data_IF_045961799277
#
_entry.id   IF_045961799277
#
_cell.length_a   1.000
_cell.length_b   1.000
_cell.length_c   1.000
_cell.angle_alpha   90.00
_cell.angle_beta   90.00
_cell.angle_gamma   90.00
#
_symmetry.space_group_name_H-M   'P 1'
#
loop_
_entity.id
_entity.type
_entity.pdbx_description
1 polymer ?
#
# COMPACT_ATOMS: atom_id res chain seq x y z
N UNK A 1 12.86 -26.77 -18.01
CA UNK A 1 11.64 -26.77 -17.28
C UNK A 1 10.81 -24.94 -18.60
N UNK A 2 9.43 -26.11 -18.74
CA UNK A 2 8.91 -25.48 -19.89
C UNK A 2 7.43 -24.24 -19.75
N UNK A 3 7.65 -24.17 -18.21
CA UNK A 3 6.77 -23.04 -17.66
C UNK A 3 7.17 -22.01 -16.99
N UNK A 4 7.47 -21.12 -16.86
CA UNK A 4 8.15 -19.79 -16.00
C UNK A 4 7.86 -19.45 -15.12
N UNK A 5 8.19 -18.04 -14.25
CA UNK A 5 7.77 -17.89 -12.96
C UNK A 5 6.37 -17.53 -13.26
N UNK A 6 6.04 -16.70 -14.29
CA UNK A 6 4.89 -16.06 -14.22
C UNK A 6 3.17 -17.15 -14.45
N UNK A 7 3.23 -17.94 -14.86
CA UNK A 7 2.27 -18.38 -14.53
C UNK A 7 1.73 -18.88 -13.02
N UNK A 8 2.29 -19.14 -11.77
CA UNK A 8 2.15 -19.05 -10.80
C UNK A 8 2.16 -18.14 -10.02
N UNK A 9 1.96 -16.98 -10.32
CA UNK A 9 1.97 -15.69 -9.56
C UNK A 9 1.31 -15.76 -7.98
N UNK A 10 2.16 -15.55 -7.09
CA UNK A 10 1.87 -16.30 -5.81
C UNK A 10 1.71 -17.71 -4.76
N UNK A 11 3.19 -18.54 -6.28
CA UNK A 11 2.99 -19.81 -5.45
C UNK A 11 4.29 -20.77 -6.62
N UNK A 12 4.54 -21.91 -6.10
CA UNK A 12 5.22 -22.43 -6.92
C UNK A 12 4.70 -23.73 -8.35
N UNK A 13 5.29 -23.30 -9.65
CA UNK A 13 4.97 -24.36 -10.62
C UNK A 13 5.04 -25.80 -10.21
N UNK A 14 4.24 -26.50 -10.40
CA UNK A 14 4.21 -28.03 -10.59
C UNK A 14 3.77 -28.48 -11.68
N UNK A 15 4.56 -29.31 -12.25
CA UNK A 15 4.11 -29.99 -13.59
C UNK A 15 3.50 -30.92 -13.43
N UNK A 16 2.21 -31.20 -13.98
CA UNK A 16 1.57 -32.15 -14.25
C UNK A 16 1.35 -32.68 -15.11
N UNK A 17 0.43 -34.51 -15.82
CA UNK A 17 0.30 -34.47 -17.34
C UNK A 17 -0.93 -34.69 -17.22
N UNK A 18 -1.50 -33.54 -17.88
CA UNK A 18 -1.13 -32.70 -19.17
C UNK A 18 -1.00 -31.41 -18.65
N UNK A 19 -0.41 -30.78 -17.80
CA UNK A 19 -0.84 -29.37 -17.80
C UNK A 19 0.35 -28.80 -16.33
N UNK A 20 -0.35 -28.26 -15.62
CA UNK A 20 0.93 -27.83 -14.11
C UNK A 20 -0.93 -27.40 -13.40
N UNK A 21 0.00 -27.57 -12.26
CA UNK A 21 -0.55 -26.58 -11.04
C UNK A 21 0.54 -25.84 -9.92
N UNK A 22 -0.33 -24.58 -9.62
CA UNK A 22 0.19 -24.01 -8.52
C UNK A 22 0.52 -24.47 -7.25
N UNK A 23 1.40 -24.50 -6.17
CA UNK A 23 1.17 -24.90 -5.03
C UNK A 23 1.63 -23.19 -4.41
N UNK A 24 0.28 -22.90 -3.77
CA UNK A 24 0.85 -21.45 -3.55
C UNK A 24 1.27 -21.00 -2.12
N UNK A 25 1.41 -19.75 -1.76
CA UNK A 25 2.29 -19.23 -0.70
C UNK A 25 1.25 -19.10 0.53
N UNK A 26 1.47 -19.25 1.81
CA UNK A 26 0.67 -18.92 2.81
C UNK A 26 -0.21 -17.72 2.69
N UNK A 27 -1.39 -17.99 2.83
CA UNK A 27 -2.75 -17.07 2.51
C UNK A 27 -3.47 -16.77 1.12
N UNK A 28 -2.68 -17.76 0.16
CA UNK A 28 -3.45 -18.23 -1.23
C UNK A 28 -3.56 -19.37 -1.30
N UNK A 29 -4.64 -19.22 -2.05
CA UNK A 29 -5.41 -20.78 -2.69
C UNK A 29 -5.36 -20.86 -3.57
N UNK A 30 -5.13 -22.30 -4.34
CA UNK A 30 -4.99 -22.19 -5.85
C UNK A 30 -6.49 -22.43 -6.70
N UNK A 31 -6.85 -21.56 -7.16
CA UNK A 31 -7.74 -21.59 -8.35
C UNK A 31 -7.96 -22.14 -9.83
N UNK A 32 -8.66 -23.35 -9.61
CA UNK A 32 -8.43 -24.07 -10.96
C UNK A 32 -9.12 -23.75 -11.88
N UNK A 33 -9.93 -22.25 -11.84
CA UNK A 33 -10.68 -21.91 -13.07
C UNK A 33 -9.60 -20.97 -13.64
N UNK A 34 -8.85 -20.32 -12.49
CA UNK A 34 -8.06 -19.32 -13.18
C UNK A 34 -6.39 -19.86 -13.74
N UNK A 35 -6.33 -20.97 -13.08
CA UNK A 35 -4.76 -21.56 -13.42
C UNK A 35 -3.93 -20.96 -12.06
N UNK A 36 -4.22 -20.00 -11.32
CA UNK A 36 -3.67 -18.70 -10.34
C UNK A 36 -3.62 -19.29 -9.00
N UNK A 37 -3.20 -18.67 -8.38
CA UNK A 37 -2.88 -18.36 -6.43
C UNK A 37 -3.59 -17.22 -6.45
N UNK A 38 -4.61 -17.27 -5.87
CA UNK A 38 -5.71 -16.05 -5.51
C UNK A 38 -5.25 -15.95 -3.71
N UNK A 39 -5.43 -14.86 -3.59
CA UNK A 39 -5.40 -13.98 -2.04
C UNK A 39 -6.68 -14.49 -1.75
N UNK A 40 -6.56 -15.39 -0.37
CA UNK A 40 -7.75 -15.84 0.42
C UNK A 40 -8.24 -14.53 1.35
N UNK A 41 -9.04 -13.84 0.77
CA UNK A 41 -9.68 -12.94 1.83
C UNK A 41 -9.95 -13.73 2.64
N UNK A 42 -9.69 -13.32 3.91
CA UNK A 42 -10.05 -13.71 5.47
C UNK A 42 -11.35 -12.73 6.06
N UNK A 43 -11.49 -11.53 5.88
CA UNK A 43 -12.79 -10.78 6.37
C UNK A 43 -14.09 -11.45 5.63
N UNK A 44 -13.97 -12.26 4.59
CA UNK A 44 -15.40 -13.43 4.47
C UNK A 44 -15.67 -14.22 5.71
N UNK A 45 -14.98 -14.36 5.99
CA UNK A 45 -15.07 -15.67 7.48
C UNK A 45 -15.15 -14.88 9.25
N UNK A 46 -16.43 -14.62 9.63
CA UNK A 46 -16.84 -14.29 11.09
C UNK A 46 -15.76 -15.07 11.78
N UNK A 47 -14.64 -15.32 11.74
CA UNK A 47 -13.96 -16.50 12.90
C UNK A 47 -12.90 -15.14 12.62
N UNK A 48 -12.41 -14.19 11.60
CA UNK A 48 -11.33 -13.48 11.70
C UNK A 48 -11.85 -11.96 12.26
N UNK A 49 -10.79 -11.43 12.77
CA UNK A 49 -11.11 -10.21 13.42
C UNK A 49 -12.20 -9.79 14.85
N UNK A 50 -12.31 -10.81 15.31
CA UNK A 50 -13.52 -10.89 16.03
C UNK A 50 -13.65 -9.55 17.57
N UNK A 51 -14.36 -8.92 17.19
CA UNK A 51 -15.11 -7.35 17.69
C UNK A 51 -14.18 -6.47 17.27
N UNK A 52 -13.42 -6.45 16.35
CA UNK A 52 -12.88 -5.60 15.24
C UNK A 52 -13.18 -5.51 13.79
N UNK A 53 -12.66 -4.87 12.64
CA UNK A 53 -12.75 -4.48 11.27
C UNK A 53 -11.60 -5.04 10.98
N UNK A 54 -11.84 -5.93 10.00
CA UNK A 54 -11.28 -6.25 9.03
C UNK A 54 -10.53 -5.92 7.99
N UNK A 55 -9.50 -5.84 7.48
CA UNK A 55 -8.95 -5.64 6.58
C UNK A 55 -8.36 -6.31 5.65
N UNK A 56 -8.88 -6.90 4.37
CA UNK A 56 -8.11 -7.94 3.86
C UNK A 56 -6.52 -7.45 2.72
N UNK A 57 -5.59 -8.11 3.27
CA UNK A 57 -3.65 -7.60 2.23
C UNK A 57 -3.52 -8.71 1.49
N UNK A 58 -2.94 -8.22 0.67
CA UNK A 58 -2.66 -9.31 -0.32
C UNK A 58 -1.48 -10.08 0.65
N UNK A 59 -1.84 -11.86 0.80
CA UNK A 59 -1.71 -12.56 1.26
C UNK A 59 -1.58 -12.96 2.76
N UNK A 60 -2.53 -11.63 3.56
CA UNK A 60 -2.98 -11.91 4.88
C UNK A 60 -3.84 -11.25 5.23
N UNK A 61 -4.25 -10.92 6.31
CA UNK A 61 -5.17 -9.60 6.90
C UNK A 61 -5.00 -9.00 7.92
N UNK A 62 -5.13 -7.61 8.46
CA UNK A 62 -5.17 -6.85 9.26
C UNK A 62 -6.13 -6.71 10.26
N UNK A 63 -6.52 -6.94 11.84
CA UNK A 63 -7.85 -6.49 12.32
C UNK A 63 -7.90 -5.15 12.94
N UNK A 64 -8.55 -4.12 12.79
CA UNK A 64 -8.36 -2.70 13.44
C UNK A 64 -9.48 -3.20 14.47
N UNK A 65 -8.75 -2.42 15.94
CA UNK A 65 -9.64 -2.48 16.93
C UNK A 65 -10.35 -0.89 17.21
N UNK A 66 -11.30 -0.75 17.45
CA UNK A 66 -11.91 0.88 17.70
C UNK A 66 -11.41 0.37 19.26
N UNK A 67 -11.30 1.66 19.48
CA UNK A 67 -10.84 1.89 21.38
C UNK A 67 -12.47 1.66 21.82
N UNK A 68 -11.94 1.59 23.62
CA UNK A 68 -11.23 1.05 24.21
C UNK A 68 -10.30 -0.51 23.71
N UNK A 69 -10.54 -1.44 23.12
CA UNK A 69 -10.02 -2.17 22.68
C UNK A 69 -8.99 -2.41 21.60
N UNK A 70 -8.16 -3.31 22.26
CA UNK A 70 -6.65 -3.52 21.24
C UNK A 70 -6.63 -5.08 20.74
N UNK A 71 -5.78 -5.35 20.13
CA UNK A 71 -5.40 -7.01 19.78
C UNK A 71 -4.72 -7.44 20.70
N UNK A 72 -5.72 -8.93 20.75
CA UNK A 72 -5.09 -9.23 21.60
C UNK A 72 -3.47 -10.11 20.56
N UNK A 73 -2.57 -11.41 22.05
CA UNK A 73 -1.36 -11.65 21.12
C UNK A 73 -1.51 -12.46 19.91
N UNK A 74 -2.83 -12.75 19.34
CA UNK A 74 -3.08 -13.74 18.19
C UNK A 74 -3.77 -12.56 17.11
N UNK A 75 -3.33 -11.64 17.50
CA UNK A 75 -3.77 -10.53 15.96
C UNK A 75 -5.23 -10.70 15.79
N UNK A 76 -6.11 -11.62 15.94
CA UNK A 76 -7.47 -12.16 15.47
C UNK A 76 -8.48 -11.14 16.52
N UNK A 77 -8.23 -11.08 17.49
CA UNK A 77 -9.44 -10.41 18.29
C UNK A 77 -9.06 -8.93 19.02
N UNK A 78 -9.85 -8.28 18.82
CA UNK A 78 -10.00 -6.92 20.09
C UNK A 78 -10.84 -7.21 21.45
N UNK A 79 -9.96 -7.24 21.89
CA UNK A 79 -10.11 -7.45 23.86
C UNK A 79 -10.33 -5.97 24.94
N UNK A 80 -10.94 -5.96 25.61
CA UNK A 80 -10.71 -4.36 26.24
C UNK A 80 -9.29 -4.50 27.18
N UNK A 81 -8.95 -3.29 27.12
CA UNK A 81 -7.87 -2.35 27.57
C UNK A 81 -7.80 -2.40 29.17
N UNK A 82 -8.55 -3.93 29.67
CA UNK A 82 -8.68 -3.56 31.42
C UNK A 82 -7.98 -5.51 31.59
N UNK A 83 -7.94 -6.13 31.01
CA UNK A 83 -6.69 -6.98 31.11
C UNK A 83 -5.36 -6.76 30.91
N UNK A 84 -4.80 -7.00 32.16
CA UNK A 84 -3.37 -6.38 32.68
C UNK A 84 -2.26 -7.19 32.47
N UNK A 85 -2.68 -8.33 31.24
CA UNK A 85 -1.21 -8.20 30.21
C UNK A 85 -1.36 -7.72 28.94
N UNK A 86 -0.83 -6.58 28.60
CA UNK A 86 -1.25 -6.08 27.55
C UNK A 86 0.09 -6.34 26.77
N UNK A 87 0.49 -6.55 25.90
CA UNK A 87 1.45 -6.51 24.29
C UNK A 87 0.55 -6.13 23.32
N UNK A 88 1.19 -4.35 23.06
CA UNK A 88 1.20 -4.08 21.87
C UNK A 88 1.71 -5.00 20.59
N UNK A 89 0.64 -5.66 19.79
CA UNK A 89 1.22 -6.01 18.66
C UNK A 89 2.39 -6.08 17.69
N UNK A 90 3.27 -6.42 17.94
CA UNK A 90 4.74 -5.61 17.27
C UNK A 90 4.84 -6.99 16.58
N UNK A 91 5.64 -6.43 15.51
CA UNK A 91 5.81 -7.55 14.45
C UNK A 91 7.27 -7.36 13.20
N UNK A 92 7.41 -7.40 12.30
CA UNK A 92 8.63 -7.79 11.68
C UNK A 92 8.07 -6.84 10.24
N UNK A 93 8.67 -5.52 10.20
CA UNK A 93 8.72 -4.79 9.23
C UNK A 93 9.75 -4.93 7.91
N UNK A 94 8.95 -5.03 6.76
CA UNK A 94 9.90 -5.35 5.34
C UNK A 94 9.98 -3.78 4.79
N UNK A 95 11.40 -3.75 4.64
CA UNK A 95 11.61 -2.17 4.14
C UNK A 95 11.23 -2.46 2.71
N UNK A 96 11.69 -3.63 2.09
CA UNK A 96 11.46 -3.86 0.28
C UNK A 96 10.95 -4.95 0.11
N UNK A 97 9.81 -4.96 -1.25
CA UNK A 97 9.57 -6.47 -1.45
C UNK A 97 10.15 -6.62 -3.41
N UNK A 98 10.70 -7.71 -3.36
CA UNK A 98 11.09 -7.93 -4.25
C UNK A 98 10.54 -9.49 -4.83
N UNK A 99 9.88 -9.48 -6.44
CA UNK A 99 8.66 -10.79 -6.81
C UNK A 99 8.41 -11.08 -5.77
N UNK A 100 7.48 -10.28 -4.93
CA UNK A 100 6.66 -11.03 -3.43
C UNK A 100 7.35 -11.81 -2.27
N UNK A 101 8.25 -11.38 -2.55
CA UNK A 101 9.30 -12.30 -1.59
C UNK A 101 10.09 -10.66 -0.64
N UNK A 102 9.21 -10.24 0.82
CA UNK A 102 9.94 -9.36 1.64
C UNK A 102 11.49 -9.82 1.22
N UNK A 103 12.16 -8.55 1.30
CA UNK A 103 13.85 -8.23 1.55
C UNK A 103 13.85 -7.44 2.42
N UNK A 104 15.30 -7.08 2.53
CA UNK A 104 15.57 -5.78 3.58
C UNK A 104 14.70 -6.02 4.97
N UNK A 105 14.76 -6.65 5.99
CA UNK A 105 14.37 -6.46 6.85
C UNK A 105 14.68 -5.37 7.86
N UNK A 106 14.11 -4.56 8.54
CA UNK A 106 14.08 -3.65 9.55
C UNK A 106 15.00 -3.89 10.51
N UNK A 107 16.62 -4.24 10.38
CA UNK A 107 17.00 -5.04 11.32
C UNK A 107 16.75 -4.07 12.79
N UNK A 108 16.68 -4.92 14.02
CA UNK A 108 16.37 -4.56 15.83
C UNK A 108 15.45 -3.37 16.15
N UNK A 109 14.10 -3.66 15.32
CA UNK A 109 13.24 -3.06 15.59
C UNK A 109 11.66 -3.65 15.30
N UNK A 110 11.10 -4.56 16.03
CA UNK A 110 9.73 -4.86 16.22
C UNK A 110 8.33 -3.77 16.00
N UNK A 111 7.50 -3.43 14.97
CA UNK A 111 6.82 -2.55 14.80
C UNK A 111 5.32 -2.58 14.92
N UNK A 112 4.28 -1.55 14.77
CA UNK A 112 3.42 -1.89 14.73
C UNK A 112 2.70 -1.75 13.09
N UNK A 113 1.89 -2.15 13.01
CA UNK A 113 1.43 -2.78 11.21
C UNK A 113 1.42 -1.29 10.79
N UNK A 114 0.94 -0.05 11.54
CA UNK A 114 0.58 1.39 10.94
C UNK A 114 1.49 1.35 11.14
N UNK A 115 2.72 1.67 12.00
CA UNK A 115 4.23 2.16 11.47
C UNK A 115 4.78 1.96 10.29
N UNK A 116 4.58 0.28 10.27
CA UNK A 116 5.40 -0.02 9.06
C UNK A 116 4.66 0.48 7.72
N UNK A 117 3.72 0.13 7.71
CA UNK A 117 2.59 0.30 6.22
C UNK A 117 2.85 2.17 6.26
N UNK A 118 2.49 2.81 6.98
CA UNK A 118 2.65 3.71 6.31
C UNK A 118 3.96 5.03 6.44
N UNK A 119 4.76 4.43 7.88
CA UNK A 119 6.09 4.95 6.75
C UNK A 119 7.48 4.36 6.77
N UNK A 120 7.06 2.77 7.19
CA UNK A 120 8.33 2.43 7.10
C UNK A 120 8.92 1.51 6.29
N UNK A 121 7.90 0.74 5.69
CA UNK A 121 8.18 -0.40 4.94
C UNK A 121 6.59 -0.77 3.62
N UNK A 122 7.39 -1.76 3.22
CA UNK A 122 6.26 -2.22 2.04
C UNK A 122 5.33 -3.43 2.60
N UNK A 123 5.80 -4.45 3.73
CA UNK A 123 5.17 -5.49 4.27
C UNK A 123 5.56 -5.83 5.30
N UNK A 124 4.29 -6.14 6.06
CA UNK A 124 4.33 -6.29 7.87
C UNK A 124 4.10 -7.53 8.00
N UNK A 125 4.66 -8.31 9.03
CA UNK A 125 4.64 -9.84 9.70
C UNK A 125 5.49 -10.85 9.43
N UNK A 126 5.90 -11.74 10.37
CA UNK A 126 6.39 -12.75 9.59
C UNK A 126 6.08 -13.57 8.06
N UNK A 127 4.05 -13.32 7.72
CA UNK A 127 4.23 -13.67 6.92
C UNK A 127 4.26 -12.65 5.64
N UNK A 128 4.92 -12.07 5.61
CA UNK A 128 5.34 -10.98 4.46
C UNK A 128 3.77 -10.64 4.32
N UNK A 129 2.83 -9.89 4.99
CA UNK A 129 1.43 -9.48 4.31
C UNK A 129 1.84 -7.89 3.83
N UNK A 130 1.80 -7.92 2.18
CA UNK A 130 1.86 -6.71 1.73
C UNK A 130 1.27 -5.44 2.34
N UNK A 131 1.64 -4.10 2.55
CA UNK A 131 1.46 -2.86 2.85
C UNK A 131 0.12 -2.45 1.42
N UNK A 132 -1.26 -2.40 2.05
CA UNK A 132 -1.86 -1.76 0.74
C UNK A 132 -1.08 -0.59 0.39
N UNK A 133 -1.62 -0.22 -1.20
CA UNK A 133 -1.34 0.71 -1.96
C UNK A 133 -1.25 2.23 -1.37
N UNK A 134 -0.18 2.99 -1.43
CA UNK A 134 -0.53 4.02 -1.14
C UNK A 134 -1.81 5.41 -1.55
N UNK A 135 -2.08 5.19 -2.89
CA UNK A 135 -2.92 5.73 -3.50
C UNK A 135 -4.49 4.69 -3.01
N UNK A 136 -4.39 3.76 -2.49
CA UNK A 136 -5.96 3.24 -2.15
C UNK A 136 -6.51 3.78 -0.96
N UNK A 137 -7.88 3.65 -1.36
CA UNK A 137 -8.36 4.20 0.23
C UNK A 137 -8.76 3.18 0.94
N UNK A 138 -8.39 1.89 1.01
CA UNK A 138 -7.84 1.34 1.92
C UNK A 138 -6.84 1.42 2.98
N UNK A 139 -5.70 2.45 2.08
CA UNK A 139 -4.65 3.07 2.93
C UNK A 139 -4.78 4.25 3.73
N UNK A 140 -5.65 5.08 3.41
CA UNK A 140 -5.85 6.28 4.00
C UNK A 140 -7.06 5.99 4.88
N UNK A 141 -7.45 4.79 4.83
CA UNK A 141 -8.75 4.29 5.91
C UNK A 141 -8.01 3.74 7.56
N UNK A 142 -6.75 3.39 7.26
CA UNK A 142 -5.91 2.98 8.50
C UNK A 142 -6.16 3.74 9.68
N UNK A 143 -6.10 4.98 9.53
CA UNK A 143 -6.37 6.09 10.59
C UNK A 143 -7.67 5.97 11.43
N UNK A 144 -8.61 5.62 10.85
CA UNK A 144 -10.07 5.75 11.03
C UNK A 144 -10.04 5.13 12.75
N UNK A 145 -9.26 3.65 13.13
CA UNK A 145 -9.31 3.48 14.61
C UNK A 145 -8.23 3.89 15.61
N UNK A 146 -7.49 4.87 14.95
CA UNK A 146 -7.06 6.06 16.03
C UNK A 146 -7.97 6.71 16.36
N UNK A 147 -7.69 7.29 18.14
CA UNK A 147 -8.74 7.84 19.05
C UNK A 147 -9.01 9.49 18.27
N UNK A 148 -10.34 9.39 17.66
CA UNK A 148 -10.44 10.73 17.38
C UNK A 148 -10.72 11.94 18.47
N UNK A 149 -11.06 11.61 19.76
CA UNK A 149 -11.37 12.26 20.82
C UNK A 149 -11.15 12.05 21.93
N UNK A 150 -9.60 12.36 22.09
CA UNK A 150 -9.15 12.79 23.35
C UNK A 150 -8.51 14.62 22.86
N UNK A 151 -9.56 15.10 23.46
CA UNK A 151 -8.99 16.99 23.36
C UNK A 151 -8.28 17.57 23.66
N UNK A 152 -6.46 16.77 23.47
CA UNK A 152 -5.25 16.87 23.37
C UNK A 152 -4.22 16.88 22.48
N UNK A 153 -3.85 18.31 22.06
CA UNK A 153 -3.09 18.14 21.34
C UNK A 153 -2.04 16.90 20.81
N UNK A 154 -1.84 16.32 19.36
CA UNK A 154 -0.86 15.64 19.29
C UNK A 154 0.20 15.86 19.53
N UNK A 155 1.05 16.61 20.56
CA UNK A 155 2.04 16.98 20.55
C UNK A 155 2.49 16.34 22.08
N UNK A 156 1.73 15.38 23.00
CA UNK A 156 1.81 14.95 24.04
C UNK A 156 1.91 13.48 24.76
N UNK A 157 1.96 12.92 23.15
CA UNK A 157 2.63 11.07 23.21
C UNK A 157 3.81 10.73 22.20
N UNK A 158 4.97 10.80 22.64
CA UNK A 158 5.70 10.23 21.83
C UNK A 158 5.56 9.08 21.51
N UNK A 159 5.02 8.22 21.44
CA UNK A 159 4.87 7.13 21.67
C UNK A 159 3.89 6.19 20.43
N UNK A 160 3.20 7.31 20.00
CA UNK A 160 1.98 6.97 18.96
C UNK A 160 2.66 6.97 17.37
N UNK A 161 2.52 6.42 16.44
CA UNK A 161 2.88 6.81 15.03
C UNK A 161 2.18 8.11 14.69
N UNK A 162 1.85 9.21 13.63
CA UNK A 162 1.35 9.55 13.22
C UNK A 162 0.48 8.98 12.23
N UNK A 163 -1.00 9.65 11.89
CA UNK A 163 -2.00 8.85 10.91
C UNK A 163 -1.42 9.26 9.60
N UNK A 164 -1.39 7.96 8.91
CA UNK A 164 -1.39 7.66 7.18
C UNK A 164 -1.96 8.46 6.49
N UNK A 165 -1.43 9.41 6.71
CA UNK A 165 -1.93 10.90 5.75
C UNK A 165 -1.26 10.72 4.48
N UNK A 166 -2.41 10.89 3.00
CA UNK A 166 -1.42 11.41 1.88
C UNK A 166 -0.53 12.77 1.99
N UNK A 167 0.62 12.87 1.59
CA UNK A 167 1.32 14.28 1.73
C UNK A 167 0.29 15.36 1.09
N UNK A 168 -0.13 16.10 2.03
CA UNK A 168 -1.25 16.63 1.82
C UNK A 168 -1.94 17.29 3.12
N UNK A 169 -2.46 16.67 3.93
CA UNK A 169 -3.82 16.92 4.87
C UNK A 169 -3.61 17.36 6.40
N UNK A 170 -2.18 17.79 6.77
CA UNK A 170 -2.30 18.17 8.13
C UNK A 170 -2.57 19.21 8.44
N UNK A 171 -4.23 19.60 8.64
CA UNK A 171 -3.99 20.80 9.17
C UNK A 171 -3.59 20.61 10.62
N UNK A 172 -2.77 21.77 10.93
CA UNK A 172 -1.77 21.81 12.62
C UNK A 172 -0.59 21.85 11.95
N UNK A 173 0.35 21.46 10.54
CA UNK A 173 1.85 22.51 10.45
C UNK A 173 1.27 22.95 9.00
N UNK A 174 1.40 24.52 9.29
CA UNK A 174 1.67 25.41 8.38
C UNK A 174 2.97 25.60 7.53
N UNK A 175 2.63 24.85 6.07
CA UNK A 175 3.59 24.56 5.92
C UNK A 175 4.14 25.49 5.30
N UNK A 176 5.50 25.99 5.42
CA UNK A 176 6.54 26.94 5.38
C UNK A 176 5.98 27.46 4.30
N UNK A 177 6.43 28.22 3.68
CA UNK A 177 6.14 29.02 1.84
C UNK A 177 7.94 28.92 1.71
N UNK A 178 7.84 28.65 0.40
CA UNK A 178 9.27 27.61 0.40
C UNK A 178 10.51 28.84 0.33
N UNK A 179 10.18 30.18 0.72
CA UNK A 179 11.18 30.80 1.28
C UNK A 179 11.93 30.98 2.49
N UNK A 180 11.05 30.42 3.29
CA UNK A 180 11.33 30.06 4.98
C UNK A 180 12.21 29.05 4.90
N UNK A 181 12.49 28.11 3.82
CA UNK A 181 13.18 26.97 4.07
C UNK A 181 14.38 27.08 3.46
N UNK A 182 14.50 28.06 3.25
CA UNK A 182 15.94 28.52 2.44
C UNK A 182 16.80 27.50 1.43
N UNK A 183 15.38 26.49 0.76
CA UNK A 183 15.87 25.69 -0.45
C UNK A 183 15.61 26.70 -1.41
N UNK A 184 16.84 27.23 -2.38
CA UNK A 184 16.64 27.97 -3.24
C UNK A 184 16.39 26.99 -4.55
N UNK A 185 15.31 27.33 -5.34
CA UNK A 185 14.72 26.87 -6.15
C UNK A 185 14.75 25.07 -6.12
N UNK A 186 13.87 24.45 -5.23
CA UNK A 186 13.30 23.13 -4.69
C UNK A 186 12.39 22.96 -3.94
N UNK A 187 11.93 21.74 -4.01
CA UNK A 187 10.23 21.64 -3.41
C UNK A 187 9.77 22.48 -4.80
N UNK A 188 9.52 22.29 -5.89
CA UNK A 188 8.23 22.68 -7.15
C UNK A 188 7.03 21.65 -7.08
N UNK A 189 7.30 20.88 -6.70
CA UNK A 189 5.97 19.66 -6.93
C UNK A 189 5.68 19.07 -5.55
N UNK A 190 6.01 19.39 -4.47
CA UNK A 190 5.69 19.21 -2.75
C UNK A 190 5.88 20.46 -1.96
N UNK A 191 5.71 19.86 -0.56
CA UNK A 191 5.88 21.15 0.32
C UNK A 191 6.50 21.00 1.47
N UNK A 192 7.39 21.85 1.46
CA UNK A 192 8.74 21.78 2.53
C UNK A 192 8.37 21.57 3.45
N UNK A 193 8.80 20.92 4.96
CA UNK A 193 8.73 20.33 6.02
C UNK A 193 10.30 20.31 6.73
N UNK A 194 10.11 21.00 7.92
CA UNK A 194 10.96 20.84 8.97
C UNK A 194 11.12 19.55 9.33
N UNK A 195 12.12 18.79 9.79
CA UNK A 195 12.75 17.63 10.21
C UNK A 195 13.97 18.04 11.45
N UNK A 196 14.15 17.53 11.92
CA UNK A 196 15.37 17.48 13.12
C UNK A 196 16.57 17.78 12.59
N UNK A 197 16.55 17.51 11.35
CA UNK A 197 18.05 17.60 10.50
C UNK A 197 18.26 18.61 9.76
N UNK A 198 17.22 19.59 10.03
CA UNK A 198 16.86 20.98 8.89
C UNK A 198 15.62 20.26 8.13
N UNK A 199 15.73 20.97 6.65
CA UNK A 199 14.37 20.83 5.74
C UNK A 199 14.26 19.68 4.87
N UNK A 200 12.77 18.98 4.35
CA UNK A 200 12.98 18.36 3.47
C UNK A 200 11.71 18.46 2.59
N UNK A 201 11.61 18.19 1.19
CA UNK A 201 10.21 18.30 0.56
C UNK A 201 9.33 16.71 1.10
N UNK A 202 8.16 17.49 0.83
CA UNK A 202 7.02 16.25 1.15
C UNK A 202 6.44 16.03 -0.54
N UNK A 203 6.92 15.52 -1.19
CA UNK A 203 6.01 15.27 -2.90
C UNK A 203 4.65 15.32 -2.68
N UNK A 204 3.83 16.13 -3.69
CA UNK A 204 2.31 15.72 -3.89
C UNK A 204 2.05 14.40 -4.74
N UNK A 205 1.36 14.12 -5.15
CA UNK A 205 0.81 12.60 -5.71
C UNK A 205 1.45 12.84 -7.34
N UNK A 206 2.11 11.67 -7.39
CA UNK A 206 2.86 11.44 -8.45
C UNK A 206 4.15 11.87 -8.37
N UNK A 207 5.02 12.23 -7.68
CA UNK A 207 6.17 12.71 -7.21
C UNK A 207 6.65 11.82 -6.17
N UNK A 208 8.50 11.68 -5.77
CA UNK A 208 9.12 11.18 -5.04
C UNK A 208 10.66 11.86 -5.05
N UNK A 209 10.90 12.04 -3.71
CA UNK A 209 12.30 12.77 -3.36
C UNK A 209 13.29 11.91 -4.60
N UNK A 210 14.01 12.93 -4.37
CA UNK A 210 15.41 12.66 -5.05
C UNK A 210 16.35 12.12 -4.00
N UNK A 211 17.51 11.47 -4.78
CA UNK A 211 18.68 11.33 -3.63
C UNK A 211 19.41 12.41 -2.57
N UNK A 212 18.80 13.53 -3.22
CA UNK A 212 19.64 14.49 -2.04
C UNK A 212 18.28 14.89 -1.29
N UNK A 213 17.34 14.95 -1.57
CA UNK A 213 16.22 14.61 0.02
C UNK A 213 15.65 16.22 -0.19
N UNK A 214 15.91 17.22 -1.31
CA UNK A 214 15.35 18.75 -1.41
C UNK A 214 15.40 18.49 -2.61
N UNK A 215 14.47 18.08 -3.84
CA UNK A 215 13.70 17.98 -4.71
C UNK A 215 12.86 16.50 -5.12
N UNK A 216 11.44 17.54 -5.26
CA UNK A 216 10.23 16.45 -5.97
C UNK A 216 10.41 16.35 -7.32
N UNK A 217 11.07 14.61 -7.94
CA UNK A 217 11.27 14.28 -9.07
C UNK A 217 9.86 13.66 -9.66
N UNK A 218 9.08 13.95 -10.89
CA UNK A 218 8.15 12.72 -11.43
C UNK A 218 8.42 11.48 -11.10
N UNK A 219 7.63 10.87 -10.78
CA UNK A 219 7.64 9.27 -11.03
C UNK A 219 7.37 8.85 -12.26
N UNK A 220 8.29 8.08 -12.68
CA UNK A 220 8.19 7.83 -14.33
C UNK A 220 7.47 6.13 -14.21
N UNK A 221 5.96 6.74 -14.09
CA UNK A 221 5.27 5.27 -13.87
C UNK A 221 5.15 4.14 -15.18
N UNK A 222 5.44 4.46 -16.01
CA UNK A 222 6.04 3.95 -17.57
C UNK A 222 7.20 2.65 -17.36
N UNK A 223 8.05 3.48 -16.88
CA UNK A 223 9.70 3.04 -16.48
C UNK A 223 9.89 2.75 -15.01
N UNK A 224 9.13 2.60 -14.11
CA UNK A 224 8.53 1.89 -13.41
C UNK A 224 8.35 0.29 -12.83
N UNK A 225 9.12 -0.76 -12.91
CA UNK A 225 8.64 -2.38 -13.05
C UNK A 225 8.03 -2.85 -12.38
N UNK A 226 7.33 -2.51 -11.76
CA UNK A 226 6.15 -3.10 -10.26
C UNK A 226 4.43 -3.34 -10.74
N UNK A 227 4.26 -2.96 -11.78
CA UNK A 227 2.75 -2.95 -11.79
C UNK A 227 2.32 -4.27 -12.45
N UNK A 228 1.47 -4.79 -11.68
CA UNK A 228 1.01 -6.04 -12.23
C UNK A 228 0.32 -6.56 -13.42
N UNK A 229 -0.56 -5.20 -13.26
CA UNK A 229 -1.19 -4.99 -15.25
C UNK A 229 -0.29 -4.53 -15.99
N UNK A 230 -0.11 -4.72 -17.49
CA UNK A 230 0.28 -3.09 -18.00
C UNK A 230 -0.58 -2.16 -17.79
N UNK A 231 -0.12 -1.30 -17.47
CA UNK A 231 -0.34 0.32 -16.89
C UNK A 231 -1.08 0.75 -18.05
N UNK A 232 -0.88 0.86 -18.94
CA UNK A 232 -1.59 1.04 -20.34
C UNK A 232 -2.53 -0.56 -20.79
N UNK A 233 -3.27 -0.95 -20.85
CA UNK A 233 -3.92 -2.46 -21.13
C UNK A 233 -4.76 -1.51 -22.48
N UNK A 234 -4.15 -1.98 -23.57
CA UNK A 234 -4.93 -1.44 -25.33
C UNK A 234 -4.05 -0.49 -25.96
N UNK A 235 -2.69 -0.01 -25.09
CA UNK A 235 -2.16 1.28 -25.42
C UNK A 235 -0.72 1.46 -24.88
N UNK A 236 -0.45 2.50 -25.19
CA UNK A 236 1.22 2.87 -24.61
C UNK A 236 1.41 3.62 -23.56
N UNK A 237 1.85 3.52 -22.43
CA UNK A 237 2.28 4.46 -21.80
C UNK A 237 2.90 5.70 -22.58
N UNK A 238 2.60 7.02 -21.67
CA UNK A 238 3.53 7.77 -21.91
C UNK A 238 3.40 9.16 -20.93
N UNK A 239 4.53 9.09 -19.76
CA UNK A 239 5.14 9.71 -18.94
C UNK A 239 4.63 10.95 -18.99
N UNK A 240 3.75 11.66 -17.61
CA UNK A 240 3.83 13.27 -17.88
C UNK A 240 4.15 13.80 -16.36
N UNK A 241 4.45 14.85 -16.21
CA UNK A 241 4.30 15.49 -15.05
C UNK A 241 3.11 14.42 -13.60
N UNK A 242 3.99 14.79 -12.96
CA UNK A 242 2.76 14.19 -11.80
C UNK A 242 1.89 12.67 -12.59
N UNK A 243 2.02 12.19 -13.14
CA UNK A 243 1.12 10.94 -13.79
C UNK A 243 1.66 10.01 -15.17
N UNK A 244 0.80 9.75 -15.71
CA UNK A 244 0.74 8.93 -16.79
C UNK A 244 -0.33 8.86 -17.56
N UNK A 245 -0.13 9.38 -18.83
CA UNK A 245 -1.45 8.56 -19.80
C UNK A 245 -1.32 7.53 -20.66
N UNK A 246 -2.97 7.19 -21.14
CA UNK A 246 -2.49 6.17 -22.15
C UNK A 246 -3.07 6.23 -23.32
N UNK A 247 -2.19 6.52 -24.46
CA UNK A 247 -2.15 6.26 -26.19
C UNK A 247 -2.83 5.20 -26.30
N UNK A 248 -3.83 5.19 -26.56
CA UNK A 248 -4.80 3.91 -27.37
C UNK A 248 -4.87 3.41 -28.34
N UNK A 249 -4.30 2.07 -28.86
CA UNK A 249 -4.34 1.79 -30.18
C UNK A 249 -5.62 2.00 -30.94
N UNK A 250 -5.75 1.72 -32.36
CA UNK A 250 -6.86 2.10 -32.88
C UNK A 250 -8.18 1.41 -32.24
N UNK A 251 -9.21 1.25 -32.80
CA UNK A 251 -10.41 0.82 -31.70
C UNK A 251 -10.90 0.24 -30.40
N UNK A 252 -9.76 1.58 -29.74
CA UNK A 252 -9.95 1.42 -28.21
C UNK A 252 -10.13 3.16 -27.73
N UNK A 253 -10.44 3.03 -26.96
CA UNK A 253 -11.00 4.88 -26.12
C UNK A 253 -10.28 4.31 -24.63
N UNK A 254 -9.69 5.79 -24.11
CA UNK A 254 -9.46 6.15 -22.43
C UNK A 254 -10.47 6.36 -22.04
N UNK A 255 -10.98 5.89 -20.92
CA UNK A 255 -12.05 6.03 -19.94
C UNK A 255 -11.68 7.56 -19.11
N UNK A 256 -12.59 8.57 -18.83
CA UNK A 256 -12.62 9.69 -18.03
C UNK A 256 -12.09 9.65 -16.67
N UNK A 257 -11.13 8.98 -15.90
CA UNK A 257 -10.41 8.41 -14.85
C UNK A 257 -10.17 6.96 -14.76
N UNK A 258 -10.24 6.49 -15.74
CA UNK A 258 -9.29 4.93 -15.68
C UNK A 258 -7.81 5.54 -16.75
N UNK A 259 -6.64 4.74 -16.00
CA UNK A 259 -5.67 4.56 -16.86
C UNK A 259 -5.77 3.37 -17.33
N UNK A 260 -6.70 2.98 -18.60
CA UNK A 260 -6.64 1.93 -19.35
C UNK A 260 -7.60 1.69 -20.68
N UNK A 261 -7.15 1.40 -21.51
CA UNK A 261 -8.22 1.59 -22.48
C UNK A 261 -8.90 0.64 -23.09
N UNK A 262 -10.28 1.17 -23.29
CA UNK A 262 -11.37 -0.11 -23.38
C UNK A 262 -11.92 -0.56 -24.82
N UNK A 263 -12.60 -1.46 -25.32
CA UNK A 263 -12.35 -1.30 -27.28
C UNK A 263 -13.64 -0.26 -27.21
N UNK A 264 -13.95 0.68 -28.30
CA UNK A 264 -15.12 1.63 -28.60
C UNK A 264 -16.22 0.38 -28.76
N UNK A 265 -16.23 -0.71 -28.75
CA UNK A 265 -17.56 -1.52 -29.26
C UNK A 265 -18.41 -1.90 -27.89
N UNK A 266 -17.81 -1.59 -26.64
CA UNK A 266 -17.47 -1.97 -25.07
C UNK A 266 -18.72 -0.76 -25.15
N UNK A 267 -18.70 0.45 -25.53
CA UNK A 267 -19.35 1.65 -25.25
C UNK A 267 -21.31 1.92 -25.58
N UNK A 268 -21.12 1.12 -26.49
CA UNK A 268 -22.42 0.80 -27.13
C UNK A 268 -23.32 -0.72 -26.77
N UNK A 269 -24.25 -0.77 -25.88
CA UNK A 269 -24.93 -1.87 -25.95
C UNK A 269 -26.00 -1.28 -26.28
N UNK A 270 -26.64 -0.57 -27.23
CA UNK A 270 -27.87 -0.23 -27.91
C UNK A 270 -27.69 0.07 -29.54
N UNK A 271 -27.28 -1.15 -30.26
CA UNK A 271 -27.80 -1.39 -31.16
C UNK A 271 -27.48 -2.17 -32.20
N UNK A 272 -28.44 -3.34 -31.85
CA UNK A 272 -28.39 -4.24 -32.56
C UNK A 272 -30.38 -4.62 -32.43
#
# INVERSE_FOLDING_TARGET
>A
MIFGSEFCRNGQCLNTVPGYKCFCRTGYFYDSSRLECVDQDECQNEVYCINGECLNTEGSYHCFCSLPLVLDATGNRCVNFSSREYEIHLDVCWQTVADYICQDLLHGQQTTYTECCCRLGEAWGQNCALCPHRSSGKWSGMDKHLPAEVGMSWAAHPALPPPCRPPGLYEGFEGLQAEECGILNGCENGRCVRVPEGYTCDCFDGFQLDMTRMACVDINECEEVGSPEPLCRGGTCENTEGSYRCKCLPGYVALARSHHCVPQTAQNPAAA
#
